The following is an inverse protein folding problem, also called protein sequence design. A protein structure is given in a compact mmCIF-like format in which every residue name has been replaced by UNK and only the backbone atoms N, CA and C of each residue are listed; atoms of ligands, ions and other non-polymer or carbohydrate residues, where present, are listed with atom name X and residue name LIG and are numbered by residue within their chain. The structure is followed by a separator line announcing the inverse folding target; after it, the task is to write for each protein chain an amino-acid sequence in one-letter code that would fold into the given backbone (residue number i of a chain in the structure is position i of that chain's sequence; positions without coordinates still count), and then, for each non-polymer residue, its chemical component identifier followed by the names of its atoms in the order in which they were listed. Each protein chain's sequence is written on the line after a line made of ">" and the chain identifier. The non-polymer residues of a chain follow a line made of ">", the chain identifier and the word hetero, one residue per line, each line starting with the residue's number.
data_IF_620527494777
#
_entry.id   IF_620527494777
#
_cell.length_a   1.000
_cell.length_b   1.000
_cell.length_c   1.000
_cell.angle_alpha   90.00
_cell.angle_beta   90.00
_cell.angle_gamma   90.00
#
_symmetry.space_group_name_H-M   'P 1'
#
loop_
_entity.id
_entity.type
_entity.pdbx_description
1 polymer ?
#
# COMPACT_ATOMS: atom_id res chain seq x y z
N UNK A 1 -37.60 -3.13 28.00
CA UNK A 1 -36.77 -2.38 27.27
C UNK A 1 -35.98 -1.70 28.13
N UNK A 2 -34.78 -2.46 28.55
CA UNK A 2 -33.76 -1.91 29.00
C UNK A 2 -32.43 -2.35 28.22
N UNK A 3 -31.21 -1.50 28.20
CA UNK A 3 -30.18 -1.63 27.19
C UNK A 3 -29.14 -2.74 27.52
N UNK A 4 -29.28 -3.74 27.25
CA UNK A 4 -27.68 -5.00 27.54
C UNK A 4 -26.51 -3.81 27.37
N UNK A 5 -25.85 -3.52 28.17
CA UNK A 5 -24.17 -3.16 28.74
C UNK A 5 -23.68 -4.06 28.30
N UNK A 6 -22.81 -4.45 27.58
CA UNK A 6 -22.10 -5.50 27.22
C UNK A 6 -20.61 -5.16 26.40
N UNK A 7 -20.21 -4.10 26.33
CA UNK A 7 -19.09 -3.80 24.87
C UNK A 7 -18.40 -2.86 25.56
N UNK A 8 -17.59 -2.75 26.50
CA UNK A 8 -16.71 -1.98 27.09
C UNK A 8 -15.51 -2.78 27.64
N UNK A 9 -15.24 -4.21 28.11
CA UNK A 9 -14.65 -4.65 29.30
C UNK A 9 -13.84 -5.95 28.37
N UNK A 10 -13.50 -6.32 27.17
CA UNK A 10 -12.17 -6.73 26.66
C UNK A 10 -11.02 -6.79 26.93
N UNK A 11 -10.36 -6.51 27.72
CA UNK A 11 -8.68 -6.29 28.55
C UNK A 11 -8.27 -7.82 27.72
N UNK A 12 -6.84 -7.25 27.16
CA UNK A 12 -5.63 -8.04 26.68
C UNK A 12 -5.68 -9.19 26.69
N UNK A 13 -6.26 -9.59 27.69
CA UNK A 13 -5.78 -11.50 28.25
C UNK A 13 -6.82 -12.73 27.57
N UNK A 14 -7.87 -12.00 26.57
CA UNK A 14 -8.27 -13.48 26.18
C UNK A 14 -7.84 -13.81 24.70
N UNK A 15 -7.08 -12.82 24.29
CA UNK A 15 -6.92 -13.15 22.89
C UNK A 15 -5.60 -14.70 22.35
N UNK A 16 -5.80 -15.47 22.99
CA UNK A 16 -4.28 -16.58 23.05
C UNK A 16 -5.24 -17.87 23.36
N UNK A 17 -6.52 -18.06 24.37
CA UNK A 17 -7.24 -19.22 24.41
C UNK A 17 -8.31 -19.77 23.45
N UNK A 18 -9.15 -19.13 22.49
CA UNK A 18 -9.77 -19.15 21.44
C UNK A 18 -9.05 -19.73 20.29
N UNK A 19 -9.78 -20.91 19.39
CA UNK A 19 -9.46 -21.07 18.21
C UNK A 19 -10.72 -20.44 17.28
N UNK A 20 -10.09 -19.78 16.73
CA UNK A 20 -10.67 -19.12 15.18
C UNK A 20 -10.67 -20.05 13.92
N UNK A 21 -11.86 -19.87 13.06
CA UNK A 21 -11.87 -20.18 11.85
C UNK A 21 -12.52 -18.92 10.91
N UNK A 22 -11.78 -19.29 9.73
CA UNK A 22 -12.26 -18.65 8.27
C UNK A 22 -12.18 -19.09 7.00
N UNK A 23 -13.15 -18.62 6.17
CA UNK A 23 -12.40 -18.92 4.88
C UNK A 23 -11.21 -17.76 4.51
N UNK A 24 -9.99 -18.36 3.97
CA UNK A 24 -8.78 -17.60 3.10
C UNK A 24 -8.82 -17.27 1.58
N UNK A 25 -9.96 -17.89 1.10
CA UNK A 25 -10.05 -17.81 -0.24
C UNK A 25 -10.75 -16.61 -1.18
N UNK A 26 -10.71 -16.00 -2.02
CA UNK A 26 -11.51 -15.28 -2.68
C UNK A 26 -12.73 -15.65 -2.66
N UNK A 27 -13.77 -14.99 -2.58
CA UNK A 27 -15.26 -14.74 -2.55
C UNK A 27 -15.63 -15.51 -4.24
N UNK A 28 -16.10 -16.63 -4.67
CA UNK A 28 -16.71 -16.88 -5.71
C UNK A 28 -16.43 -17.93 -6.45
N UNK A 29 -16.11 -18.50 -7.60
CA UNK A 29 -16.65 -19.92 -8.57
C UNK A 29 -14.91 -20.00 -8.32
N UNK A 30 -14.44 -20.95 -7.48
CA UNK A 30 -12.82 -21.46 -7.77
C UNK A 30 -12.56 -22.92 -7.76
N UNK A 31 -11.83 -23.49 -8.45
CA UNK A 31 -11.15 -25.15 -8.13
C UNK A 31 -11.13 -25.54 -6.57
N UNK A 32 -10.56 -24.51 -5.50
CA UNK A 32 -9.91 -24.71 -4.68
C UNK A 32 -10.69 -23.72 -3.14
N UNK A 33 -11.16 -23.92 -2.34
CA UNK A 33 -11.45 -23.35 -1.18
C UNK A 33 -10.87 -23.59 0.11
N UNK A 34 -10.42 -22.17 1.02
CA UNK A 34 -9.43 -22.87 1.89
C UNK A 34 -10.10 -22.42 3.37
N UNK A 35 -10.58 -23.46 3.99
CA UNK A 35 -11.32 -22.66 5.58
C UNK A 35 -9.95 -23.24 6.51
N UNK A 36 -9.65 -22.28 6.67
CA UNK A 36 -8.00 -22.30 8.04
C UNK A 36 -8.69 -22.11 9.32
N UNK A 37 -8.20 -22.66 10.44
CA UNK A 37 -8.05 -22.51 11.91
C UNK A 37 -7.01 -22.00 12.36
N UNK A 38 -6.73 -21.47 13.34
CA UNK A 38 -5.80 -21.04 14.76
C UNK A 38 -5.92 -20.96 15.75
N UNK A 39 -5.24 -21.69 16.78
CA UNK A 39 -4.96 -21.62 18.11
C UNK A 39 -5.19 -22.89 18.48
N UNK A 40 -5.30 -22.69 20.21
CA UNK A 40 -5.11 -23.88 20.72
C UNK A 40 -5.41 -25.27 20.05
N UNK A 41 -7.01 -25.23 19.84
CA UNK A 41 -8.17 -26.45 19.97
C UNK A 41 -7.62 -26.54 17.92
N UNK A 42 -6.96 -26.20 17.53
CA UNK A 42 -7.19 -26.00 15.73
C UNK A 42 -7.13 -27.05 15.45
N UNK A 43 -6.02 -28.06 16.07
CA UNK A 43 -5.87 -29.72 15.37
C UNK A 43 -7.16 -30.67 15.96
N UNK A 44 -7.47 -30.26 17.71
CA UNK A 44 -8.59 -31.32 18.02
C UNK A 44 -9.76 -31.15 17.26
N UNK A 45 -10.10 -29.71 16.93
CA UNK A 45 -11.16 -29.41 16.00
C UNK A 45 -11.29 -30.14 14.47
N UNK A 46 -10.67 -30.08 13.93
CA UNK A 46 -9.95 -30.34 12.57
C UNK A 46 -9.75 -32.41 11.89
N UNK A 47 -9.28 -32.89 13.65
CA UNK A 47 -9.37 -34.34 13.97
C UNK A 47 -10.58 -34.53 14.11
N UNK A 48 -11.49 -33.96 15.22
CA UNK A 48 -12.97 -34.44 14.96
C UNK A 48 -13.68 -34.36 13.91
N UNK A 49 -13.07 -33.64 12.88
CA UNK A 49 -14.33 -33.97 11.32
C UNK A 49 -13.56 -34.14 10.22
N UNK A 50 -12.54 -34.98 10.54
CA UNK A 50 -11.54 -35.30 9.10
C UNK A 50 -11.49 -36.54 9.13
N UNK A 51 -11.58 -37.49 8.19
CA UNK A 51 -11.31 -38.91 8.10
C UNK A 51 -10.93 -38.70 7.25
N UNK A 52 -9.11 -39.43 7.51
CA UNK A 52 -8.30 -40.08 6.67
C UNK A 52 -8.38 -41.05 5.44
N UNK A 53 -8.24 -40.91 4.19
CA UNK A 53 -8.51 -41.88 3.28
C UNK A 53 -7.51 -43.24 3.25
N UNK A 54 -6.14 -42.83 3.91
CA UNK A 54 -5.23 -43.96 4.30
C UNK A 54 -4.24 -43.16 5.43
N UNK A 55 -4.25 -44.03 6.17
CA UNK A 55 -3.47 -43.93 7.35
C UNK A 55 -3.92 -43.33 9.07
N UNK A 56 -3.16 -43.18 9.78
CA UNK A 56 -3.68 -42.55 10.87
C UNK A 56 -3.54 -40.87 10.83
N UNK A 57 -4.50 -40.40 11.61
CA UNK A 57 -5.05 -38.61 11.12
C UNK A 57 -3.46 -38.39 11.78
N UNK A 58 -3.49 -36.52 11.60
CA UNK A 58 -2.58 -35.42 11.96
C UNK A 58 -1.80 -36.08 13.61
N UNK A 59 -0.70 -36.82 13.15
CA UNK A 59 0.75 -36.89 14.47
C UNK A 59 0.70 -35.58 15.08
N UNK A 60 1.14 -35.87 16.39
CA UNK A 60 1.71 -34.89 17.66
C UNK A 60 3.32 -33.88 16.75
N UNK A 61 3.77 -34.97 16.31
CA UNK A 61 4.98 -34.67 15.78
C UNK A 61 5.47 -33.90 14.47
N UNK A 62 4.37 -34.25 13.56
CA UNK A 62 3.82 -33.83 12.09
C UNK A 62 3.92 -32.26 11.99
N UNK A 63 4.35 -31.62 11.39
CA UNK A 63 4.31 -30.29 10.75
C UNK A 63 4.58 -29.82 9.23
N UNK A 64 3.78 -29.15 8.76
CA UNK A 64 4.08 -29.08 7.24
C UNK A 64 3.56 -30.55 6.65
N UNK A 65 2.88 -31.17 6.84
CA UNK A 65 2.00 -32.17 6.45
C UNK A 65 0.94 -32.12 5.94
N UNK A 66 0.62 -32.36 4.84
CA UNK A 66 -0.58 -32.75 3.92
C UNK A 66 -1.42 -34.02 3.92
N UNK A 67 -2.66 -34.09 4.29
CA UNK A 67 -3.28 -35.54 4.64
C UNK A 67 -4.76 -35.66 3.65
N UNK A 68 -4.67 -36.84 2.91
CA UNK A 68 -6.34 -37.14 2.19
C UNK A 68 -7.17 -37.71 2.52
N UNK A 69 -7.96 -37.26 2.31
CA UNK A 69 -9.49 -37.59 3.40
C UNK A 69 -10.92 -37.19 2.91
N UNK A 70 -11.76 -37.21 3.48
CA UNK A 70 -13.20 -36.48 3.55
C UNK A 70 -13.27 -35.85 5.14
N UNK A 71 -14.24 -34.42 4.82
CA UNK A 71 -14.38 -33.86 6.06
C UNK A 71 -16.20 -34.36 6.26
N UNK A 72 -15.79 -34.52 7.47
CA UNK A 72 -17.29 -35.56 7.91
C UNK A 72 -18.02 -35.05 8.78
N UNK A 73 -19.38 -34.88 9.14
CA UNK A 73 -20.21 -34.26 10.15
C UNK A 73 -20.10 -35.20 11.29
N UNK A 74 -19.38 -35.53 12.87
CA UNK A 74 -19.27 -36.30 13.38
C UNK A 74 -20.54 -36.33 14.43
N UNK A 75 -21.66 -35.83 13.97
CA UNK A 75 -22.87 -35.72 14.32
C UNK A 75 -23.83 -36.62 13.85
N UNK A 76 -23.71 -36.62 12.53
CA UNK A 76 -24.70 -37.47 11.55
C UNK A 76 -23.99 -38.20 10.11
N UNK A 77 -22.49 -38.45 10.78
CA UNK A 77 -21.99 -39.35 9.69
C UNK A 77 -21.93 -38.93 8.48
N UNK A 78 -22.64 -38.03 7.81
CA UNK A 78 -22.31 -37.84 6.57
C UNK A 78 -21.51 -36.88 5.96
N UNK A 79 -20.58 -37.30 4.83
CA UNK A 79 -19.60 -36.58 4.50
C UNK A 79 -20.14 -35.15 3.40
N UNK A 80 -19.13 -34.27 3.96
CA UNK A 80 -19.82 -33.05 3.68
C UNK A 80 -18.64 -32.50 2.14
N UNK A 81 -17.57 -33.15 2.09
CA UNK A 81 -16.24 -33.20 0.92
C UNK A 81 -15.38 -33.91 1.13
N UNK A 82 -14.92 -33.86 -0.10
CA UNK A 82 -13.73 -34.66 -0.58
C UNK A 82 -12.23 -33.80 -0.13
N UNK A 83 -11.49 -33.66 0.32
CA UNK A 83 -10.68 -32.77 1.16
C UNK A 83 -8.97 -33.04 1.00
N UNK A 84 -8.30 -31.99 1.31
CA UNK A 84 -6.79 -31.95 1.66
C UNK A 84 -7.22 -31.50 3.01
N UNK A 85 -6.57 -31.46 3.85
CA UNK A 85 -5.85 -31.12 5.48
C UNK A 85 -4.17 -30.48 5.31
N UNK A 86 -3.92 -29.68 5.66
CA UNK A 86 -2.61 -29.17 5.89
C UNK A 86 -2.59 -28.93 7.12
N UNK A 87 -1.31 -29.08 7.75
CA UNK A 87 -1.36 -29.28 8.96
C UNK A 87 -0.09 -28.09 9.75
N UNK A 88 0.17 -27.19 10.29
CA UNK A 88 1.13 -26.27 10.53
C UNK A 88 1.25 -26.07 12.49
N UNK A 89 2.20 -26.52 13.06
CA UNK A 89 2.21 -26.44 14.57
C UNK A 89 2.61 -25.47 15.39
N UNK A 90 2.86 -24.68 15.94
CA UNK A 90 3.28 -23.49 17.03
C UNK A 90 4.68 -24.13 17.04
N UNK A 91 6.02 -23.18 17.34
CA UNK A 91 5.55 -22.03 16.81
C UNK A 91 5.77 -21.47 14.98
N UNK A 92 5.84 -22.64 14.42
CA UNK A 92 6.24 -22.78 12.84
C UNK A 92 5.05 -22.45 11.98
N UNK A 93 4.03 -21.63 12.22
CA UNK A 93 2.94 -21.29 11.41
C UNK A 93 2.92 -19.42 11.40
N UNK A 94 1.88 -19.51 10.53
CA UNK A 94 1.15 -17.94 10.15
C UNK A 94 1.31 -17.56 11.31
N UNK A 95 0.63 -17.61 12.39
CA UNK A 95 0.18 -17.05 13.39
C UNK A 95 1.29 -17.37 15.08
N UNK A 96 1.91 -18.55 14.46
CA UNK A 96 2.66 -19.32 15.78
C UNK A 96 2.25 -19.76 16.53
N UNK A 97 0.59 -20.17 16.46
CA UNK A 97 -0.66 -20.94 17.19
C UNK A 97 -0.07 -22.24 16.51
N UNK A 98 -1.10 -23.22 16.95
CA UNK A 98 -1.76 -24.74 15.75
C UNK A 98 -2.44 -24.01 14.57
N UNK A 99 -2.13 -24.09 13.15
CA UNK A 99 -2.67 -24.02 12.10
C UNK A 99 -3.29 -25.19 11.41
N UNK A 100 -4.51 -25.80 11.15
CA UNK A 100 -4.83 -26.59 9.89
C UNK A 100 -5.69 -25.81 9.00
N UNK A 101 -5.40 -25.97 7.89
CA UNK A 101 -6.19 -25.85 6.39
C UNK A 101 -6.78 -26.77 6.01
N UNK A 102 -8.17 -26.61 5.63
CA UNK A 102 -8.69 -27.47 5.02
C UNK A 102 -9.22 -26.92 3.67
N UNK A 103 -8.87 -28.00 2.59
CA UNK A 103 -8.32 -27.37 1.33
C UNK A 103 -9.69 -28.44 0.86
N UNK A 104 -11.05 -27.51 0.21
CA UNK A 104 -12.15 -28.68 0.08
C UNK A 104 -12.40 -27.78 -1.52
N UNK A 105 -13.26 -28.27 -2.15
CA UNK A 105 -13.59 -28.07 -3.51
C UNK A 105 -14.20 -26.40 -3.61
N UNK A 106 -13.80 -25.20 -4.10
CA UNK A 106 -13.80 -23.78 -4.22
C UNK A 106 -15.44 -23.72 -4.31
N UNK A 107 -16.74 -24.20 -4.58
CA UNK A 107 -18.12 -24.05 -4.29
C UNK A 107 -17.95 -23.54 -3.08
N UNK A 108 -19.07 -21.97 -2.86
CA UNK A 108 -19.73 -21.45 -2.23
C UNK A 108 -19.84 -22.22 -0.99
N UNK A 109 -21.05 -23.57 -1.53
CA UNK A 109 -21.73 -24.47 -0.49
C UNK A 109 -20.78 -25.25 0.49
N UNK A 110 -19.96 -25.72 -0.32
CA UNK A 110 -19.13 -26.39 0.35
C UNK A 110 -17.96 -25.65 1.32
N UNK A 111 -17.37 -24.51 0.80
CA UNK A 111 -16.56 -23.80 1.86
C UNK A 111 -17.45 -23.37 3.59
N UNK A 112 -18.72 -23.08 3.00
CA UNK A 112 -19.81 -22.44 4.24
C UNK A 112 -19.93 -24.02 4.91
N UNK A 113 -20.36 -24.79 4.24
CA UNK A 113 -20.75 -26.02 5.28
C UNK A 113 -19.63 -26.63 5.85
N UNK A 114 -18.75 -26.80 5.25
CA UNK A 114 -17.11 -26.66 6.16
C UNK A 114 -17.01 -25.88 7.44
N UNK A 115 -17.05 -24.56 6.87
CA UNK A 115 -16.65 -23.37 8.26
C UNK A 115 -17.95 -23.53 9.09
N UNK A 116 -19.14 -24.16 9.10
CA UNK A 116 -20.69 -23.84 10.05
C UNK A 116 -19.84 -25.03 10.38
N UNK A 117 -19.35 -26.23 10.33
CA UNK A 117 -19.26 -27.72 11.26
C UNK A 117 -17.73 -26.89 11.85
N UNK A 118 -17.01 -26.48 11.54
CA UNK A 118 -15.88 -26.05 12.03
C UNK A 118 -16.18 -25.10 13.54
N UNK A 119 -17.11 -24.36 13.55
CA UNK A 119 -17.98 -23.45 14.11
C UNK A 119 -19.07 -24.21 15.75
N UNK A 120 -19.65 -25.12 14.81
CA UNK A 120 -20.41 -26.07 15.70
C UNK A 120 -19.11 -26.97 16.67
N UNK A 121 -17.70 -27.30 16.12
CA UNK A 121 -17.12 -28.10 16.85
C UNK A 121 -16.08 -27.40 17.66
N UNK A 122 -16.32 -25.74 17.76
CA UNK A 122 -16.03 -25.36 19.01
C UNK A 122 -15.10 -23.86 18.49
N UNK A 123 -15.13 -23.75 17.43
CA UNK A 123 -14.04 -22.53 16.87
C UNK A 123 -15.04 -21.46 16.73
N UNK A 124 -14.35 -20.54 16.81
CA UNK A 124 -14.95 -19.02 16.93
C UNK A 124 -14.98 -18.55 15.27
N UNK A 125 -15.65 -17.39 14.73
CA UNK A 125 -15.65 -17.41 13.57
C UNK A 125 -14.50 -16.00 13.68
N UNK A 126 -13.77 -15.70 12.57
CA UNK A 126 -12.20 -14.85 13.27
C UNK A 126 -13.15 -13.20 12.63
N UNK A 127 -12.30 -12.35 13.33
CA UNK A 127 -12.53 -10.88 13.13
C UNK A 127 -11.07 -10.25 11.87
N UNK A 128 -12.37 -9.45 11.13
CA UNK A 128 -11.22 -8.90 10.19
C UNK A 128 -9.48 -8.53 10.47
N UNK A 129 -8.45 -9.52 9.84
CA UNK A 129 -7.42 -9.13 10.07
C UNK A 129 -6.86 -9.73 11.56
N UNK A 130 -7.81 -10.65 12.26
CA UNK A 130 -7.04 -11.09 12.98
C UNK A 130 -5.88 -12.06 13.08
N UNK A 131 -6.04 -13.10 11.91
CA UNK A 131 -4.89 -13.90 11.56
C UNK A 131 -3.37 -13.59 11.76
N UNK A 132 -3.55 -12.18 10.90
CA UNK A 132 -2.07 -11.04 11.03
C UNK A 132 -2.33 -11.23 12.34
N UNK A 133 -2.96 -9.86 13.09
CA UNK A 133 -3.14 -9.56 14.04
C UNK A 133 -2.57 -10.64 15.51
N UNK A 134 -2.83 -12.00 14.96
CA UNK A 134 -2.22 -12.83 16.11
C UNK A 134 -0.50 -12.88 15.73
N UNK A 135 -0.21 -13.34 14.40
CA UNK A 135 1.15 -13.16 13.79
C UNK A 135 1.92 -12.25 14.21
N UNK A 136 1.31 -10.71 14.07
CA UNK A 136 2.03 -9.36 15.45
C UNK A 136 1.90 -9.91 16.51
N UNK A 137 0.93 -10.08 17.42
CA UNK A 137 0.88 -10.07 18.93
C UNK A 137 1.99 -11.55 19.38
N UNK A 138 2.31 -12.56 18.25
CA UNK A 138 2.98 -13.43 18.89
C UNK A 138 4.73 -13.27 18.45
N UNK A 139 4.74 -11.89 17.50
CA UNK A 139 5.80 -11.50 16.82
C UNK A 139 6.51 -11.95 16.53
N UNK A 140 6.07 -12.82 15.44
CA UNK A 140 6.47 -13.10 14.11
C UNK A 140 6.38 -11.98 12.72
N UNK A 141 5.74 -11.36 12.75
CA UNK A 141 5.89 -10.09 12.14
C UNK A 141 5.86 -8.51 13.12
N UNK A 142 6.14 -7.83 12.48
CA UNK A 142 5.68 -6.18 12.83
C UNK A 142 5.04 -5.81 12.89
N UNK A 143 4.50 -4.29 12.61
CA UNK A 143 3.16 -3.88 12.37
C UNK A 143 3.72 -3.28 10.77
N UNK A 144 4.43 -2.70 10.54
CA UNK A 144 4.68 -2.11 9.14
C UNK A 144 4.60 -3.57 8.60
N UNK A 145 5.10 -4.54 8.43
CA UNK A 145 4.86 -5.82 8.06
C UNK A 145 3.74 -6.46 7.55
N UNK A 146 2.78 -6.23 8.87
CA UNK A 146 1.24 -6.76 9.41
C UNK A 146 0.87 -5.84 7.97
N UNK A 147 0.82 -4.88 7.97
CA UNK A 147 0.37 -3.45 6.86
C UNK A 147 0.56 -3.82 5.45
N UNK A 148 2.17 -4.15 5.38
CA UNK A 148 2.54 -4.98 4.07
C UNK A 148 2.18 -6.29 3.30
N UNK A 149 1.17 -6.95 4.36
CA UNK A 149 0.21 -8.19 3.95
C UNK A 149 -1.02 -7.92 2.96
N UNK A 150 -1.42 -6.63 3.66
CA UNK A 150 -2.64 -6.06 2.99
C UNK A 150 -2.66 -5.49 1.51
N UNK A 151 -1.35 -5.07 1.67
CA UNK A 151 -0.95 -4.12 0.34
C UNK A 151 -0.55 -4.83 -0.68
N UNK A 152 0.30 -5.55 -0.12
CA UNK A 152 0.61 -7.64 -1.24
C UNK A 152 -0.68 -7.60 -2.31
N UNK A 153 -1.99 -8.04 -1.17
CA UNK A 153 -3.17 -8.50 -1.51
C UNK A 153 -3.86 -7.22 -2.64
N UNK A 154 -3.71 -6.03 -2.19
CA UNK A 154 -4.40 -4.50 -2.65
C UNK A 154 -3.55 -4.20 -3.98
N UNK A 155 -2.29 -4.40 -4.18
CA UNK A 155 -1.37 -4.28 -5.00
C UNK A 155 -2.00 -4.08 -6.41
N UNK A 156 -1.95 -2.81 -7.07
CA UNK A 156 -2.74 -2.69 -8.55
C UNK A 156 -1.58 -3.14 -9.88
N UNK A 157 0.05 -2.68 -9.74
CA UNK A 157 0.90 -2.98 -10.45
C UNK A 157 1.75 -3.78 -10.03
N UNK A 158 2.82 -3.80 -11.06
CA UNK A 158 4.29 -4.55 -10.41
C UNK A 158 4.84 -3.75 -9.41
N UNK A 159 5.33 -2.46 -9.90
CA UNK A 159 6.17 -1.44 -8.67
C UNK A 159 5.35 -1.78 -7.35
N UNK A 160 4.20 -1.43 -6.98
CA UNK A 160 3.33 -1.44 -6.12
C UNK A 160 3.79 -3.04 -5.05
N UNK A 161 3.51 -4.35 -5.98
CA UNK A 161 4.01 -5.46 -5.37
C UNK A 161 4.98 -5.12 -4.78
N UNK A 162 6.02 -5.18 -5.45
CA UNK A 162 7.44 -5.59 -5.38
C UNK A 162 7.51 -4.21 -4.00
N UNK A 163 7.15 -2.84 -4.15
CA UNK A 163 7.61 -2.58 -2.71
C UNK A 163 6.56 -2.82 -1.32
N UNK A 164 5.56 -4.23 -1.76
CA UNK A 164 5.20 -4.18 -0.31
C UNK A 164 6.03 -5.75 0.07
N UNK A 165 5.98 -6.54 -0.59
CA UNK A 165 6.81 -7.23 -1.22
C UNK A 165 8.29 -7.01 -0.14
N UNK A 166 8.87 -6.36 -0.52
CA UNK A 166 10.00 -5.74 0.31
C UNK A 166 10.07 -5.28 1.66
N UNK A 167 8.77 -4.73 1.69
CA UNK A 167 8.86 -4.14 3.30
C UNK A 167 8.09 -5.33 4.01
N UNK A 168 7.52 -6.35 3.33
CA UNK A 168 7.02 -7.45 4.13
C UNK A 168 8.40 -8.35 4.44
N UNK A 169 9.74 -7.83 3.53
CA UNK A 169 11.17 -9.14 4.48
C UNK A 169 11.52 -8.42 5.35
N UNK A 170 11.38 -7.12 5.78
CA UNK A 170 11.40 -5.89 6.99
C UNK A 170 12.43 -5.25 6.74
N UNK A 171 13.08 -4.68 5.68
CA UNK A 171 13.89 -3.28 5.42
C UNK A 171 13.89 -2.51 5.82
N UNK A 172 12.16 -1.82 5.85
CA UNK A 172 11.85 -0.73 6.17
C UNK A 172 11.52 -0.56 7.96
N UNK A 173 11.51 -1.77 8.99
CA UNK A 173 11.35 -1.77 9.82
C UNK A 173 13.02 -2.01 10.43
N UNK A 174 14.43 -2.54 9.54
CA UNK A 174 15.50 -2.47 10.16
C UNK A 174 15.80 -1.21 10.30
N UNK A 175 15.88 -0.12 8.63
CA UNK A 175 15.72 0.78 9.05
C UNK A 175 15.31 2.27 10.06
N UNK A 176 14.35 1.98 10.01
CA UNK A 176 13.41 2.71 11.44
C UNK A 176 14.37 1.75 12.54
N UNK A 177 14.05 0.67 13.16
CA UNK A 177 14.49 0.39 14.29
C UNK A 177 16.30 1.23 14.27
N UNK A 178 17.09 1.08 13.31
CA UNK A 178 18.60 1.59 13.48
C UNK A 178 18.93 2.99 13.84
N UNK A 179 17.40 4.22 13.31
CA UNK A 179 17.18 5.18 13.29
C UNK A 179 16.96 5.59 14.58
N UNK A 180 15.48 5.11 15.22
CA UNK A 180 15.17 5.09 16.59
C UNK A 180 16.38 4.30 17.64
N UNK A 181 17.55 3.68 17.22
CA UNK A 181 17.99 3.18 18.00
C UNK A 181 19.15 4.09 18.71
N UNK A 182 19.64 5.15 17.53
CA UNK A 182 20.53 6.22 17.63
C UNK A 182 19.23 7.42 18.29
N UNK A 183 17.93 7.58 17.90
CA UNK A 183 17.83 8.75 18.82
C UNK A 183 17.19 8.18 20.07
N UNK A 184 17.20 7.47 20.69
CA UNK A 184 17.53 6.92 22.19
C UNK A 184 18.35 6.82 22.55
N UNK A 185 19.22 6.44 22.20
CA UNK A 185 20.71 6.72 22.54
C UNK A 185 21.41 8.12 22.68
N UNK A 186 20.41 8.98 21.99
CA UNK A 186 20.99 10.47 22.21
C UNK A 186 20.38 11.26 23.55
N UNK A 187 19.14 10.33 23.06
CA UNK A 187 18.27 10.62 24.26
C UNK A 187 18.24 10.32 25.92
N UNK A 188 19.28 9.53 25.98
CA UNK A 188 19.52 8.69 27.01
C UNK A 188 20.73 9.41 27.60
N UNK A 189 21.50 10.19 26.73
CA UNK A 189 22.52 11.30 27.03
C UNK A 189 22.44 12.51 27.65
N UNK A 190 21.33 13.07 26.69
CA UNK A 190 20.62 14.04 27.35
C UNK A 190 20.11 14.67 28.69
N UNK A 191 19.05 13.29 28.81
CA UNK A 191 18.28 12.68 30.22
C UNK A 191 18.86 13.09 31.20
N UNK A 192 20.17 12.21 31.45
CA UNK A 192 21.19 12.17 32.25
C UNK A 192 21.50 13.61 32.82
N UNK A 193 21.72 14.65 31.68
CA UNK A 193 22.13 15.82 32.13
C UNK A 193 21.09 16.76 32.70
N UNK A 194 19.95 16.35 32.15
CA UNK A 194 18.94 17.20 32.87
C UNK A 194 18.25 16.73 34.13
N UNK A 195 18.13 14.94 34.78
CA UNK A 195 17.72 14.56 35.78
C UNK A 195 19.04 15.13 36.99
N UNK A 196 20.02 15.18 36.23
CA UNK A 196 21.51 15.69 37.48
C UNK A 196 22.15 16.38 37.48
N UNK A 197 21.52 17.73 37.02
CA UNK A 197 21.55 19.02 36.66
C UNK A 197 22.35 19.55 38.16
N UNK A 198 22.30 19.27 39.35
CA UNK A 198 22.86 19.55 40.62
C UNK A 198 24.12 18.46 41.38
N UNK A 199 24.33 17.43 40.60
CA UNK A 199 25.31 16.54 40.52
C UNK A 199 26.39 16.99 39.52
N UNK A 200 27.94 16.46 39.93
CA UNK A 200 29.16 16.70 39.30
C UNK A 200 29.07 16.03 37.98
N UNK A 201 28.00 15.89 37.28
CA UNK A 201 27.94 14.83 35.90
C UNK A 201 28.68 15.74 34.73
N UNK A 202 29.67 15.39 34.01
CA UNK A 202 30.17 15.78 32.70
C UNK A 202 29.13 16.62 31.85
N UNK A 203 29.13 18.03 31.62
CA UNK A 203 28.15 18.56 31.07
C UNK A 203 27.86 17.88 29.36
N UNK A 204 27.05 17.80 28.97
CA UNK A 204 26.17 17.86 27.89
C UNK A 204 27.14 18.04 26.28
N UNK A 205 28.07 17.45 25.77
CA UNK A 205 28.42 17.78 24.92
C UNK A 205 27.70 17.88 23.65
N UNK A 206 27.00 19.46 23.34
CA UNK A 206 26.40 20.02 22.26
C UNK A 206 26.55 19.73 20.87
N UNK A 207 28.20 20.28 21.15
CA UNK A 207 29.10 19.31 19.29
C UNK A 207 28.09 18.32 19.00
N UNK A 208 28.43 16.90 19.79
CA UNK A 208 28.17 15.90 19.54
C UNK A 208 26.82 15.82 19.33
N UNK A 209 25.67 16.22 19.89
CA UNK A 209 24.29 16.03 19.78
C UNK A 209 24.24 16.98 18.71
N UNK A 210 24.53 17.80 18.31
CA UNK A 210 24.27 18.55 16.95
C UNK A 210 24.40 17.37 15.70
N UNK A 211 26.44 17.06 15.36
CA UNK A 211 26.13 15.91 14.56
C UNK A 211 25.44 14.94 14.47
N UNK A 212 25.44 13.98 15.79
CA UNK A 212 24.33 12.90 15.81
C UNK A 212 22.91 13.02 15.20
N UNK A 213 22.06 14.57 15.61
CA UNK A 213 21.29 14.53 15.10
C UNK A 213 20.49 15.04 13.65
N UNK A 214 21.62 15.81 13.42
CA UNK A 214 21.98 16.19 11.78
C UNK A 214 21.98 15.00 11.12
N UNK A 215 22.63 13.75 10.80
CA UNK A 215 22.91 12.18 10.98
C UNK A 215 21.89 11.82 10.78
N UNK A 216 21.02 11.72 11.43
CA UNK A 216 19.83 11.23 11.96
C UNK A 216 18.96 11.98 10.73
N UNK A 217 18.74 13.57 11.07
CA UNK A 217 17.52 14.25 10.34
C UNK A 217 17.51 14.02 8.69
N UNK A 218 19.37 13.57 8.11
CA UNK A 218 19.45 13.51 6.46
C UNK A 218 19.04 12.04 6.39
N UNK A 219 19.28 11.10 7.21
CA UNK A 219 18.64 9.97 7.01
C UNK A 219 17.24 9.88 7.11
N UNK A 220 16.47 10.83 7.71
CA UNK A 220 15.06 10.45 8.21
C UNK A 220 14.48 11.22 6.61
N UNK A 221 15.23 12.30 6.38
CA UNK A 221 14.55 13.18 5.06
C UNK A 221 14.64 12.70 3.81
N UNK A 222 15.85 11.53 3.36
CA UNK A 222 16.09 10.51 2.91
C UNK A 222 14.75 9.75 2.29
N UNK A 223 14.94 9.22 3.26
CA UNK A 223 13.53 8.11 3.55
C UNK A 223 12.25 9.09 3.08
N UNK A 224 12.09 10.17 3.71
CA UNK A 224 10.76 11.06 3.49
C UNK A 224 11.09 11.34 2.15
N UNK A 225 11.83 11.23 1.01
CA UNK A 225 11.65 11.69 -0.44
C UNK A 225 10.91 10.68 -1.08
N UNK A 226 10.92 9.50 -0.59
CA UNK A 226 10.67 8.44 -0.99
C UNK A 226 8.95 8.08 -0.93
N UNK A 227 8.22 9.19 -0.11
CA UNK A 227 6.81 9.55 0.43
C UNK A 227 6.12 9.32 -1.08
N UNK A 228 6.57 10.35 -1.74
CA UNK A 228 5.81 10.82 -2.84
C UNK A 228 5.88 9.45 -4.12
N UNK A 229 6.82 8.94 -4.35
CA UNK A 229 6.75 7.69 -4.90
C UNK A 229 5.69 6.19 -3.95
N UNK A 230 5.61 6.39 -2.97
CA UNK A 230 4.68 5.44 -2.19
C UNK A 230 3.66 5.95 -2.36
N UNK A 231 2.89 7.27 -2.35
CA UNK A 231 1.85 7.82 -2.84
C UNK A 231 1.18 7.28 -4.20
N UNK A 232 2.21 7.12 -4.85
CA UNK A 232 2.07 6.92 -6.43
C UNK A 232 1.70 5.46 -6.69
N UNK A 233 2.53 5.04 -5.76
CA UNK A 233 2.33 3.52 -5.84
C UNK A 233 0.67 2.51 -4.97
N UNK A 234 0.34 3.29 -4.33
CA UNK A 234 -0.73 3.02 -3.14
C UNK A 234 -2.00 3.29 -3.96
N UNK A 235 -1.89 4.45 -4.72
CA UNK A 235 -3.50 5.35 -4.90
C UNK A 235 -3.11 5.75 -6.52
N UNK A 236 -1.91 5.47 -7.44
CA UNK A 236 -2.03 5.67 -8.55
C UNK A 236 -1.56 7.19 -8.70
N UNK A 237 -1.05 7.69 -9.94
CA UNK A 237 -1.19 9.09 -10.30
C UNK A 237 -2.22 9.18 -11.28
N UNK A 238 -2.74 10.61 -10.76
CA UNK A 238 -4.35 11.25 -11.47
C UNK A 238 -3.74 11.55 -12.63
N UNK A 239 -3.81 11.53 -13.83
CA UNK A 239 -3.12 11.75 -15.25
C UNK A 239 -4.72 12.26 -15.76
N UNK A 240 -4.37 13.56 -16.41
CA UNK A 240 -5.60 14.17 -17.08
C UNK A 240 -5.10 14.86 -18.35
N UNK A 241 -5.92 14.39 -19.58
CA UNK A 241 -5.42 14.59 -20.67
C UNK A 241 -6.18 15.40 -21.45
N UNK A 242 -5.42 16.55 -21.79
CA UNK A 242 -5.99 17.84 -21.90
C UNK A 242 -5.88 18.75 -23.39
N UNK A 243 -6.54 19.42 -24.39
CA UNK A 243 -6.07 19.66 -25.45
C UNK A 243 -7.45 20.36 -26.30
N UNK A 244 -6.97 21.33 -27.43
CA UNK A 244 -8.60 20.98 -28.16
C UNK A 244 -9.35 19.69 -28.83
N UNK A 245 -10.43 19.72 -29.20
CA UNK A 245 -11.01 18.98 -30.00
C UNK A 245 -10.63 18.87 -31.13
N UNK A 246 -10.38 17.35 -31.44
CA UNK A 246 -9.58 16.51 -32.65
C UNK A 246 -8.42 16.73 -32.46
N UNK A 247 -7.34 17.36 -31.79
CA UNK A 247 -6.21 17.25 -31.34
C UNK A 247 -5.37 15.60 -31.41
N UNK A 248 -6.41 14.88 -31.07
CA UNK A 248 -6.04 13.34 -30.93
C UNK A 248 -6.02 12.73 -29.34
N UNK A 249 -6.69 13.51 -28.41
CA UNK A 249 -6.47 13.06 -26.62
C UNK A 249 -6.90 11.36 -26.94
N UNK A 250 -7.98 11.14 -27.32
CA UNK A 250 -8.21 9.81 -27.14
C UNK A 250 -7.77 8.58 -28.29
N UNK A 251 -6.73 9.18 -29.06
CA UNK A 251 -5.99 8.15 -30.04
C UNK A 251 -4.96 8.20 -29.11
N UNK A 252 -4.68 8.99 -28.17
CA UNK A 252 -3.20 9.19 -27.47
C UNK A 252 -3.18 7.94 -26.23
N UNK A 253 -5.16 8.42 -25.98
CA UNK A 253 -5.14 7.40 -24.69
C UNK A 253 -5.63 6.29 -25.29
N UNK A 254 -6.19 5.64 -26.04
CA UNK A 254 -6.32 4.23 -27.01
C UNK A 254 -4.73 3.61 -26.95
N UNK A 255 -3.84 4.37 -27.29
CA UNK A 255 -2.30 4.37 -27.80
C UNK A 255 -1.72 3.66 -26.49
N UNK A 256 -1.93 4.44 -25.61
CA UNK A 256 -1.29 4.33 -24.17
C UNK A 256 -1.89 2.99 -23.99
N UNK A 257 -3.36 2.78 -23.52
CA UNK A 257 -4.10 1.74 -23.25
C UNK A 257 -3.73 0.06 -24.36
N UNK A 258 -3.79 0.42 -25.34
CA UNK A 258 -2.87 -0.87 -26.20
C UNK A 258 -1.80 -1.35 -25.95
N UNK A 259 -0.59 -0.70 -25.56
CA UNK A 259 0.50 -0.78 -25.15
C UNK A 259 0.92 -1.37 -23.78
N UNK A 260 -0.09 -0.76 -22.94
CA UNK A 260 0.03 -1.00 -21.28
C UNK A 260 -1.11 -2.52 -20.92
N UNK A 261 -0.47 -2.70 -19.62
CA UNK A 261 -1.49 -3.46 -19.27
C UNK A 261 -2.64 -2.84 -18.27
N UNK A 262 -4.28 -3.17 -19.09
CA UNK A 262 -5.61 -2.50 -18.32
C UNK A 262 -4.83 -3.62 -16.62
N UNK A 263 -4.96 -2.36 -15.86
CA UNK A 263 -5.25 -3.17 -14.60
C UNK A 263 -6.71 -2.73 -13.98
N UNK A 264 -7.54 -4.01 -14.25
CA UNK A 264 -8.74 -3.93 -14.09
C UNK A 264 -8.90 -3.92 -12.15
N UNK A 265 -10.07 -3.14 -12.09
CA UNK A 265 -9.92 -2.78 -10.68
C UNK A 265 -10.94 -4.17 -10.04
N UNK A 266 -10.78 -5.18 -9.30
CA UNK A 266 -11.34 -5.99 -9.55
C UNK A 266 -11.43 -5.82 -7.81
N UNK A 267 -12.63 -5.28 -7.21
CA UNK A 267 -12.88 -5.13 -5.84
C UNK A 267 -14.40 -5.88 -5.79
N UNK A 268 -14.41 -7.00 -5.24
CA UNK A 268 -15.48 -7.37 -5.98
C UNK A 268 -16.81 -6.87 -4.24
N UNK A 269 -17.49 -5.85 -5.30
CA UNK A 269 -19.06 -5.51 -4.21
C UNK A 269 -19.02 -4.03 -3.92
N UNK A 270 -18.13 -3.16 -4.57
CA UNK A 270 -18.29 -1.79 -5.02
C UNK A 270 -18.98 -1.49 -6.22
N UNK A 271 -20.12 -2.45 -6.07
CA UNK A 271 -21.16 -1.89 -7.25
C UNK A 271 -22.14 0.09 -7.14
N UNK A 272 -20.65 1.10 -7.03
CA UNK A 272 -21.21 1.96 -7.60
C UNK A 272 -20.47 3.29 -8.12
N UNK A 273 -19.08 3.07 -7.67
CA UNK A 273 -18.50 4.14 -8.49
C UNK A 273 -17.50 3.41 -9.79
N UNK A 274 -17.60 4.25 -10.55
CA UNK A 274 -16.91 4.30 -11.81
C UNK A 274 -15.76 3.48 -12.34
N UNK A 275 -15.85 2.50 -13.33
CA UNK A 275 -15.25 1.67 -14.03
C UNK A 275 -13.55 2.55 -13.89
N UNK A 276 -12.77 2.89 -13.51
CA UNK A 276 -11.76 3.91 -13.31
C UNK A 276 -10.57 2.82 -14.28
N UNK A 277 -10.20 3.58 -15.57
CA UNK A 277 -8.65 2.47 -15.95
C UNK A 277 -7.41 3.11 -15.71
N UNK A 278 -7.19 1.75 -14.70
CA UNK A 278 -5.63 2.24 -14.67
C UNK A 278 -4.66 1.50 -15.51
N UNK A 279 -3.53 2.10 -16.01
CA UNK A 279 -2.54 1.24 -16.84
C UNK A 279 -1.27 1.16 -15.98
N UNK A 280 -0.51 0.43 -15.74
CA UNK A 280 0.66 0.79 -15.70
C UNK A 280 1.42 1.37 -16.49
N UNK A 281 2.31 2.36 -15.66
CA UNK A 281 3.82 2.54 -16.63
C UNK A 281 4.89 2.57 -15.85
N UNK A 282 5.93 1.66 -16.33
CA UNK A 282 6.86 1.77 -15.52
C UNK A 282 7.38 0.50 -13.96
N UNK A 283 5.87 0.07 -13.95
CA UNK A 283 5.25 -0.26 -12.47
C UNK A 283 4.46 0.58 -11.49
N UNK A 284 4.19 1.45 -11.96
CA UNK A 284 3.52 2.79 -11.25
C UNK A 284 2.15 2.53 -12.02
N UNK A 285 1.01 2.76 -11.38
CA UNK A 285 -0.58 2.84 -11.48
C UNK A 285 -0.40 3.91 -12.00
N UNK A 286 -1.50 4.45 -13.07
CA UNK A 286 -1.79 5.59 -13.91
C UNK A 286 -3.15 5.77 -14.13
N UNK A 287 -4.19 6.49 -12.97
CA UNK A 287 -5.60 6.50 -13.47
C UNK A 287 -5.24 7.73 -14.18
N UNK A 288 -5.82 6.98 -15.73
CA UNK A 288 -6.58 7.85 -16.59
C UNK A 288 -7.98 8.56 -16.44
N UNK A 289 -7.63 10.17 -15.90
CA UNK A 289 -8.99 10.97 -16.10
C UNK A 289 -9.46 11.20 -17.26
N UNK A 290 -9.93 10.30 -17.94
CA UNK A 290 -10.99 10.66 -18.82
C UNK A 290 -12.20 10.94 -18.41
N UNK A 291 -12.18 12.43 -19.52
CA UNK A 291 -13.62 12.62 -20.00
C UNK A 291 -14.25 11.72 -20.58
N UNK A 292 -14.78 10.39 -19.89
CA UNK A 292 -15.57 9.54 -20.18
C UNK A 292 -16.96 9.36 -20.47
N UNK A 293 -17.27 10.64 -21.27
CA UNK A 293 -18.43 10.36 -22.38
C UNK A 293 -17.93 10.64 -23.65
N UNK A 294 -16.38 9.39 -23.90
CA UNK A 294 -16.04 9.27 -25.31
C UNK A 294 -16.42 7.91 -25.64
N UNK A 295 -17.60 7.32 -24.92
CA UNK A 295 -18.13 6.02 -25.33
C UNK A 295 -19.86 6.78 -25.72
N UNK A 296 -19.71 7.22 -27.03
CA UNK A 296 -21.32 7.50 -27.31
C UNK A 296 -21.35 8.88 -27.82
N UNK A 297 -21.49 9.61 -29.06
CA UNK A 297 -22.17 10.49 -29.78
C UNK A 297 -22.61 11.88 -29.51
N UNK A 298 -22.38 12.84 -29.96
CA UNK A 298 -22.97 13.76 -30.17
C UNK A 298 -22.96 15.25 -30.17
N UNK A 299 -23.06 16.35 -31.28
CA UNK A 299 -22.55 17.21 -31.48
C UNK A 299 -23.02 18.73 -30.42
N UNK A 300 -23.52 18.31 -28.90
CA UNK A 300 -23.83 19.05 -27.75
C UNK A 300 -22.82 18.87 -26.44
N UNK A 301 -21.78 18.25 -26.69
CA UNK A 301 -20.81 17.61 -25.31
C UNK A 301 -19.60 19.21 -25.41
N UNK A 302 -19.83 19.93 -26.43
CA UNK A 302 -18.20 20.65 -27.11
C UNK A 302 -18.29 21.98 -25.50
N UNK A 303 -18.41 22.73 -24.77
CA UNK A 303 -19.17 23.53 -23.83
C UNK A 303 -18.86 22.75 -22.34
N UNK A 304 -19.37 21.78 -22.16
CA UNK A 304 -19.00 20.97 -20.74
C UNK A 304 -17.86 20.47 -20.77
N UNK A 305 -17.01 19.90 -22.33
CA UNK A 305 -16.13 19.77 -22.62
C UNK A 305 -15.20 20.46 -22.03
N UNK A 306 -14.69 21.58 -22.12
CA UNK A 306 -13.89 22.38 -21.58
C UNK A 306 -13.70 22.71 -19.98
N UNK A 307 -15.01 22.56 -19.69
CA UNK A 307 -14.64 23.15 -18.20
C UNK A 307 -14.40 21.86 -17.07
N UNK A 308 -14.79 20.62 -17.88
CA UNK A 308 -14.28 19.76 -17.32
C UNK A 308 -12.77 19.20 -17.24
N UNK A 309 -12.54 19.22 -18.67
CA UNK A 309 -11.08 19.37 -18.89
C UNK A 309 -9.93 20.32 -17.73
N UNK A 310 -10.98 21.36 -17.36
CA UNK A 310 -10.27 22.76 -16.45
C UNK A 310 -10.15 21.52 -15.00
N UNK A 311 -11.24 21.35 -14.66
CA UNK A 311 -11.79 20.82 -13.37
C UNK A 311 -10.94 19.68 -13.38
N UNK A 312 -10.65 18.48 -14.76
CA UNK A 312 -9.95 17.78 -14.66
C UNK A 312 -8.02 17.92 -14.50
N UNK A 313 -8.04 19.08 -15.07
CA UNK A 313 -6.44 19.35 -14.98
C UNK A 313 -5.63 19.82 -13.50
N UNK A 314 -6.87 20.79 -12.81
CA UNK A 314 -6.99 20.83 -11.39
C UNK A 314 -6.69 20.18 -10.18
N UNK A 315 -7.52 19.03 -10.57
CA UNK A 315 -7.24 17.74 -9.47
C UNK A 315 -6.32 16.63 -10.26
N UNK A 316 -5.40 16.91 -11.32
CA UNK A 316 -4.53 15.74 -11.65
C UNK A 316 -3.34 16.23 -11.15
N UNK A 317 -2.30 15.09 -10.45
CA UNK A 317 -1.35 14.84 -10.03
C UNK A 317 -0.48 15.59 -11.24
N UNK A 318 -0.51 14.60 -12.52
CA UNK A 318 0.26 14.87 -14.05
C UNK A 318 -0.83 15.77 -15.24
N UNK A 319 -0.58 15.98 -15.91
CA UNK A 319 -0.92 16.91 -17.19
C UNK A 319 -0.19 16.21 -18.58
N UNK A 320 -1.22 15.77 -19.01
CA UNK A 320 -1.23 15.71 -20.55
C UNK A 320 -1.36 16.73 -21.74
N UNK A 321 -0.96 17.46 -22.05
CA UNK A 321 -1.40 18.37 -22.83
C UNK A 321 -1.23 18.39 -24.07
N UNK A 322 -1.75 18.06 -24.97
CA UNK A 322 -1.91 17.33 -26.41
C UNK A 322 -2.40 18.53 -27.30
N UNK A 323 -1.15 18.52 -28.38
CA UNK A 323 -1.39 19.76 -29.47
C UNK A 323 -1.14 18.83 -31.02
N UNK A 324 -1.94 19.42 -31.78
CA UNK A 324 -1.92 19.19 -33.24
C UNK A 324 -0.73 19.71 -33.56
N UNK A 325 0.26 18.80 -34.13
CA UNK A 325 1.31 19.68 -34.99
C UNK A 325 0.61 20.00 -36.50
N UNK A 326 -0.01 19.37 -37.02
CA UNK A 326 -0.77 19.58 -38.63
C UNK A 326 -0.90 21.26 -38.46
N UNK A 327 -1.70 21.91 -37.43
CA UNK A 327 -2.22 23.11 -37.98
C UNK A 327 -1.65 24.10 -36.85
N UNK A 328 -1.56 24.99 -37.15
CA UNK A 328 -0.95 26.44 -36.59
C UNK A 328 -0.98 26.60 -35.15
N UNK A 329 -0.39 27.00 -34.50
CA UNK A 329 -0.68 27.60 -33.17
C UNK A 329 -1.39 28.47 -32.74
N UNK A 330 -2.49 28.87 -32.33
CA UNK A 330 -3.10 29.98 -32.01
C UNK A 330 -3.22 30.76 -29.84
N UNK A 331 -3.90 31.33 -30.18
CA UNK A 331 -4.17 32.36 -28.73
C UNK A 331 -4.79 30.85 -27.48
N UNK A 332 -5.48 30.43 -28.47
CA UNK A 332 -5.92 29.47 -27.34
C UNK A 332 -4.84 28.07 -26.91
N UNK A 333 -4.27 27.64 -27.92
CA UNK A 333 -2.70 27.12 -27.46
C UNK A 333 -1.92 27.21 -26.13
N UNK A 334 -1.64 28.84 -26.18
CA UNK A 334 -1.02 29.46 -25.37
C UNK A 334 -1.59 29.79 -24.12
N UNK A 335 -2.95 29.78 -24.37
CA UNK A 335 -3.56 30.53 -22.63
C UNK A 335 -3.68 28.86 -21.96
N UNK A 336 -3.71 27.43 -22.41
CA UNK A 336 -3.65 26.09 -22.21
C UNK A 336 -2.27 26.36 -21.83
N UNK A 337 -0.97 26.33 -22.37
CA UNK A 337 0.39 26.55 -21.88
C UNK A 337 0.83 27.35 -20.38
N UNK A 338 -0.14 28.37 -20.69
CA UNK A 338 0.21 29.20 -19.96
C UNK A 338 -0.30 29.30 -17.98
N UNK A 339 -1.42 28.15 -17.99
CA UNK A 339 -2.15 27.68 -17.29
C UNK A 339 -1.07 26.04 -16.91
N UNK A 340 -0.71 25.70 -17.37
CA UNK A 340 0.07 24.32 -17.06
C UNK A 340 0.93 24.97 -15.92
N UNK A 341 1.35 23.75 -15.04
CA UNK A 341 2.31 23.83 -14.15
C UNK A 341 3.51 22.88 -14.81
N UNK A 342 4.81 23.78 -15.11
CA UNK A 342 5.79 22.87 -15.40
C UNK A 342 6.53 21.43 -14.75
N UNK A 343 6.62 21.14 -13.70
CA UNK A 343 6.55 20.45 -12.52
C UNK A 343 5.65 19.06 -12.55
N UNK A 344 4.82 18.99 -13.31
CA UNK A 344 3.40 18.19 -13.53
C UNK A 344 2.74 17.90 -14.71
N UNK A 345 3.42 18.96 -15.70
CA UNK A 345 2.79 18.30 -17.22
C UNK A 345 3.66 18.08 -18.25
N UNK A 346 3.23 17.38 -19.55
CA UNK A 346 3.76 17.20 -20.33
C UNK A 346 3.27 17.46 -21.76
N UNK A 347 4.21 18.90 -22.43
CA UNK A 347 3.24 18.91 -23.48
C UNK A 347 3.37 17.68 -24.97
N UNK A 348 2.93 17.30 -25.46
CA UNK A 348 2.41 16.39 -26.24
C UNK A 348 1.93 16.63 -27.62
N UNK A 349 3.17 16.61 -28.45
CA UNK A 349 2.28 17.00 -30.02
C UNK A 349 2.31 16.06 -30.66
N UNK A 350 1.05 15.71 -31.07
CA UNK A 350 0.21 14.77 -31.71
C UNK A 350 0.40 14.78 -33.49
N UNK A 351 -0.08 13.76 -34.18
CA UNK A 351 -0.06 13.79 -35.88
C UNK A 351 1.47 14.23 -36.32
N UNK A 352 2.80 13.71 -35.74
CA UNK A 352 3.87 13.76 -36.52
C UNK A 352 3.62 13.07 -37.44
N UNK A 353 3.10 12.49 -37.91
CA UNK A 353 2.84 11.74 -39.17
C UNK A 353 2.61 12.67 -40.66
N UNK A 354 2.10 13.65 -40.13
CA UNK A 354 1.51 14.41 -40.84
C UNK A 354 2.11 15.57 -41.30
N UNK A 355 3.20 15.99 -40.66
CA UNK A 355 3.99 17.27 -40.80
C UNK A 355 6.02 16.52 -41.16
N UNK A 356 6.17 18.04 -41.79
CA UNK A 356 7.84 17.25 -41.57
C UNK A 356 8.54 17.05 -40.44
N UNK A 357 9.57 16.67 -40.30
CA UNK A 357 10.54 16.06 -39.07
C UNK A 357 11.03 18.00 -38.65
N UNK A 358 11.36 19.24 -39.17
CA UNK A 358 11.92 20.28 -39.32
C UNK A 358 10.70 20.99 -38.50
N UNK A 359 9.67 20.74 -38.71
CA UNK A 359 8.26 21.41 -37.73
C UNK A 359 7.82 20.43 -36.47
N UNK A 360 8.19 19.28 -36.13
CA UNK A 360 8.46 18.42 -35.25
C UNK A 360 9.54 19.45 -34.19
N UNK A 361 10.61 19.62 -34.61
CA UNK A 361 11.35 20.44 -33.82
C UNK A 361 11.32 21.94 -33.56
N UNK A 362 10.18 22.50 -34.12
CA UNK A 362 10.47 24.11 -33.90
C UNK A 362 9.38 24.07 -32.73
N UNK A 363 8.62 23.00 -32.25
CA UNK A 363 7.96 22.96 -30.89
C UNK A 363 8.50 22.52 -29.70
N UNK A 364 9.31 22.33 -29.50
CA UNK A 364 10.95 22.31 -28.40
C UNK A 364 10.93 23.45 -28.35
N UNK A 365 10.74 24.74 -28.86
CA UNK A 365 10.90 25.87 -28.46
C UNK A 365 9.63 26.91 -27.82
N UNK A 366 8.43 25.61 -27.55
CA UNK A 366 6.91 26.30 -26.92
C UNK A 366 7.01 25.57 -25.60
N UNK A 367 6.73 27.07 -24.61
CA UNK A 367 6.57 26.46 -23.41
C UNK A 367 7.89 25.99 -22.69
N UNK A 368 8.48 27.35 -22.15
CA UNK A 368 9.72 27.52 -21.27
C UNK A 368 9.52 26.55 -20.10
N UNK A 369 10.54 26.00 -19.96
CA UNK A 369 10.69 24.85 -18.76
C UNK A 369 9.44 23.18 -18.47
N UNK A 370 9.00 23.12 -19.57
CA UNK A 370 7.79 21.89 -19.66
C UNK A 370 8.91 21.02 -20.43
N UNK A 371 8.69 19.87 -20.07
CA UNK A 371 9.03 19.09 -20.41
C UNK A 371 8.28 18.17 -22.05
N UNK A 372 8.45 17.98 -23.01
CA UNK A 372 8.05 17.60 -24.30
C UNK A 372 8.52 16.79 -25.26
N UNK A 373 6.98 16.18 -25.68
CA UNK A 373 7.61 15.01 -26.62
C UNK A 373 6.65 15.50 -28.28
N UNK A 374 7.19 14.33 -28.88
CA UNK A 374 6.08 14.44 -30.60
C UNK A 374 6.09 13.14 -30.33
N UNK A 375 4.69 12.74 -31.20
CA UNK A 375 3.78 11.51 -31.11
C UNK A 375 3.17 11.58 -32.24
N UNK A 376 2.81 10.33 -33.09
CA UNK A 376 2.22 9.74 -33.78
C UNK A 376 1.16 8.85 -32.88
N UNK A 377 0.22 9.22 -32.39
CA UNK A 377 -1.07 8.43 -31.94
C UNK A 377 -1.61 7.67 -32.86
N UNK A 378 -1.85 7.49 -33.91
CA UNK A 378 -1.93 6.78 -35.27
C UNK A 378 -1.26 5.57 -35.49
N UNK A 379 0.47 6.05 -35.41
CA UNK A 379 1.39 5.37 -35.56
C UNK A 379 1.58 3.89 -34.64
N UNK A 380 1.46 5.08 -33.62
CA UNK A 380 2.75 4.54 -32.07
C UNK A 380 3.97 4.99 -31.96
N UNK A 381 4.63 5.96 -32.91
CA UNK A 381 5.46 6.61 -32.94
C UNK A 381 5.70 7.41 -31.45
N UNK A 382 6.89 7.69 -30.84
CA UNK A 382 6.88 8.53 -29.92
C UNK A 382 6.24 8.28 -28.66
N UNK A 383 5.36 7.10 -28.81
CA UNK A 383 4.87 6.98 -27.12
C UNK A 383 5.40 6.16 -26.13
N UNK A 384 6.72 5.90 -26.58
CA UNK A 384 7.59 5.24 -25.75
C UNK A 384 7.80 6.17 -24.85
N UNK A 385 8.01 7.64 -25.72
CA UNK A 385 8.88 8.37 -24.95
C UNK A 385 8.47 9.22 -24.21
N UNK A 386 6.59 9.11 -24.40
CA UNK A 386 5.50 9.85 -23.59
C UNK A 386 5.38 9.15 -21.89
N UNK A 387 5.71 7.44 -21.77
CA UNK A 387 5.74 6.91 -21.50
C UNK A 387 7.40 7.50 -20.32
N UNK A 388 8.51 7.35 -20.57
CA UNK A 388 9.62 8.23 -19.96
C UNK A 388 9.31 9.42 -19.56
N UNK A 389 8.99 9.82 -20.20
CA UNK A 389 8.33 11.47 -18.91
C UNK A 389 7.95 11.61 -17.99
N UNK A 390 6.70 10.62 -17.92
CA UNK A 390 5.82 10.27 -17.53
C UNK A 390 6.61 9.46 -15.73
N UNK A 391 7.65 8.90 -16.65
CA UNK A 391 8.24 7.35 -15.25
C UNK A 391 8.99 8.94 -14.41
N UNK A 392 9.34 9.79 -15.41
CA UNK A 392 10.97 10.72 -15.11
C UNK A 392 9.99 12.13 -14.03
N UNK A 393 8.72 12.18 -14.73
CA UNK A 393 8.22 13.26 -13.41
C UNK A 393 7.82 12.54 -12.01
N UNK A 394 7.08 11.01 -12.24
CA UNK A 394 7.16 10.70 -10.79
C UNK A 394 8.07 10.34 -9.92
N UNK A 395 9.47 9.59 -10.73
CA UNK A 395 10.29 9.29 -10.01
C UNK A 395 11.23 10.82 -9.39
N UNK A 396 11.31 11.54 -10.06
CA UNK A 396 11.95 12.49 -10.20
C UNK A 396 13.54 12.67 -11.02
N UNK A 397 13.58 11.32 -11.81
CA UNK A 397 14.55 11.24 -12.53
C UNK A 397 15.15 10.38 -11.89
N UNK A 398 15.28 9.70 -10.75
CA UNK A 398 16.04 8.70 -9.62
C UNK A 398 15.25 7.07 -10.30
N UNK A 399 14.55 7.18 -11.10
CA UNK A 399 13.62 5.76 -11.50
C UNK A 399 13.23 5.16 -10.37
N UNK A 400 12.58 3.63 -10.42
CA UNK A 400 11.50 2.97 -9.62
C UNK A 400 12.64 1.98 -9.03
N UNK A 401 14.14 2.16 -9.61
CA UNK A 401 14.90 1.16 -8.88
C UNK A 401 15.55 1.59 -7.12
N UNK A 402 14.90 2.13 -6.30
CA UNK A 402 15.21 2.80 -5.24
C UNK A 402 15.73 1.18 -4.08
N UNK A 403 17.20 1.59 -3.99
CA UNK A 403 17.21 0.53 -3.05
C UNK A 403 16.84 0.65 -1.73
N UNK A 404 16.27 2.16 -1.84
CA UNK A 404 15.95 2.30 -0.06
C UNK A 404 14.52 1.92 -0.29
N UNK A 405 14.05 1.41 1.01
CA UNK A 405 12.18 0.99 1.31
C UNK A 405 11.70 2.03 1.00
N UNK A 406 10.39 1.94 0.29
CA UNK A 406 9.50 3.09 0.07
C UNK A 406 8.53 3.23 0.89
N UNK A 407 8.19 4.43 1.63
CA UNK A 407 7.15 4.86 1.95
C UNK A 407 5.71 4.35 1.93
N UNK A 408 5.58 3.26 1.24
CA UNK A 408 4.09 3.08 0.84
C UNK A 408 2.85 3.36 1.58
N UNK A 409 2.86 3.45 2.75
CA UNK A 409 1.48 3.39 3.56
C UNK A 409 1.01 5.36 3.96
N UNK A 410 0.11 5.43 3.70
CA UNK A 410 0.09 7.41 4.37
C UNK A 410 0.57 7.23 5.93
N UNK A 411 -0.22 6.25 6.65
CA UNK A 411 0.56 6.48 8.10
C UNK A 411 2.04 6.61 8.37
N UNK A 412 2.67 5.41 7.66
CA UNK A 412 4.19 5.67 7.81
C UNK A 412 4.99 7.08 6.95
N UNK A 413 3.99 7.71 5.65
CA UNK A 413 4.64 9.03 5.72
C UNK A 413 4.29 9.72 6.38
N UNK A 414 3.09 10.29 6.77
CA UNK A 414 2.70 11.11 8.29
C UNK A 414 3.75 10.83 9.52
N UNK A 415 4.24 9.82 9.76
CA UNK A 415 4.79 9.52 11.28
C UNK A 415 6.55 9.91 10.72
N UNK A 416 6.75 9.51 9.58
CA UNK A 416 8.32 9.86 9.65
C UNK A 416 8.44 11.34 9.04
N UNK A 417 7.14 12.07 8.68
CA UNK A 417 7.36 13.19 8.31
C UNK A 417 7.30 14.16 9.95
N UNK A 418 6.54 13.55 10.70
CA UNK A 418 6.97 13.97 11.74
C UNK A 418 7.86 13.70 12.79
N UNK A 419 8.84 12.63 12.70
CA UNK A 419 10.02 12.21 13.12
C UNK A 419 10.98 13.33 12.49
N UNK A 420 10.76 13.72 11.17
CA UNK A 420 11.66 14.26 10.95
C UNK A 420 11.61 15.88 11.13
N UNK A 421 10.56 16.10 11.16
CA UNK A 421 10.20 17.46 12.11
C UNK A 421 10.65 17.86 13.29
N UNK A 422 10.57 17.12 13.84
CA UNK A 422 11.14 16.92 15.83
C UNK A 422 12.05 16.48 15.77
N UNK A 423 13.09 15.64 14.84
CA UNK A 423 14.72 15.54 15.20
C UNK A 423 15.33 17.23 14.77
N UNK A 424 14.66 17.98 13.84
CA UNK A 424 15.07 18.93 13.09
C UNK A 424 14.78 20.34 14.14
N UNK A 425 13.76 20.18 15.02
CA UNK A 425 13.59 20.93 16.02
C UNK A 425 14.60 20.88 17.67
N UNK A 426 14.88 19.62 18.03
CA UNK A 426 15.78 19.30 18.69
C UNK A 426 17.27 19.52 18.00
N UNK A 427 17.44 19.33 17.10
CA UNK A 427 18.92 19.92 16.51
C UNK A 427 19.17 21.57 16.44
N UNK A 428 17.59 22.21 16.05
CA UNK A 428 17.69 23.71 15.84
C UNK A 428 18.11 24.02 17.08
N UNK A 429 17.30 23.63 18.21
CA UNK A 429 17.71 23.81 19.76
C UNK A 429 19.06 23.68 20.31
N UNK A 430 19.45 22.56 20.40
CA UNK A 430 20.72 22.16 20.73
C UNK A 430 22.13 22.74 20.27
N UNK A 431 21.65 23.61 18.06
CA UNK A 431 22.48 24.51 17.71
C UNK A 431 22.67 25.48 18.76
N UNK A 432 21.65 26.26 19.68
CA UNK A 432 21.50 27.52 20.54
C UNK A 432 22.39 26.82 21.80
N UNK A 433 22.46 25.61 21.63
CA UNK A 433 23.20 25.32 23.69
C UNK A 433 22.47 25.89 24.31
N UNK A 434 20.55 25.63 24.35
CA UNK A 434 20.14 26.04 25.57
C UNK A 434 18.57 25.05 25.43
N UNK A 435 18.30 25.10 26.35
CA UNK A 435 16.70 24.30 27.09
C UNK A 435 17.12 22.98 26.64
N UNK A 436 17.77 22.03 27.54
CA UNK A 436 17.79 20.54 27.77
C UNK A 436 16.63 19.82 27.73
N UNK A 437 15.69 20.20 28.36
CA UNK A 437 14.45 19.77 28.53
C UNK A 437 13.33 19.52 27.17
N UNK A 438 13.32 20.86 26.67
CA UNK A 438 12.30 21.16 25.00
C UNK A 438 13.93 20.10 24.10
N UNK A 439 15.07 19.73 24.10
CA UNK A 439 15.76 19.25 22.84
C UNK A 439 15.13 17.39 23.94
N UNK A 440 14.99 17.19 24.94
CA UNK A 440 14.74 15.96 24.93
C UNK A 440 13.25 15.46 24.97
N UNK A 441 12.62 15.98 24.80
CA UNK A 441 10.91 16.05 24.50
C UNK A 441 11.00 15.90 22.97
N UNK A 442 11.41 17.03 21.94
CA UNK A 442 11.76 16.98 20.80
C UNK A 442 12.31 15.35 20.29
N UNK A 443 13.32 14.94 21.01
CA UNK A 443 14.07 13.76 20.35
C UNK A 443 12.91 12.77 21.29
N UNK A 444 12.25 12.77 21.82
CA UNK A 444 11.44 11.98 22.48
C UNK A 444 10.18 11.45 21.43
N UNK A 445 9.42 12.87 20.87
CA UNK A 445 8.35 12.85 20.05
C UNK A 445 8.76 12.38 18.50
N UNK A 446 10.29 12.17 18.20
CA UNK A 446 10.87 11.32 17.13
C UNK A 446 11.29 10.21 17.43
N UNK A 447 11.31 9.49 18.71
CA UNK A 447 11.76 8.28 18.89
C UNK A 447 10.08 7.66 18.89
N UNK A 448 8.71 8.24 19.73
CA UNK A 448 7.92 7.82 19.82
C UNK A 448 6.66 7.77 18.59
N UNK A 449 6.96 8.62 17.51
CA UNK A 449 6.46 8.28 16.06
C UNK A 449 7.57 7.13 15.06
N UNK A 450 8.86 7.21 14.87
CA UNK A 450 9.20 6.06 14.95
C UNK A 450 8.89 4.45 15.33
N UNK A 451 8.52 4.62 16.91
CA UNK A 451 8.21 3.16 17.32
C UNK A 451 6.72 2.63 17.26
N UNK A 452 5.65 3.89 16.65
CA UNK A 452 4.46 4.01 16.08
C UNK A 452 4.60 3.00 15.04
N UNK A 453 5.61 3.02 14.03
CA UNK A 453 5.56 2.58 12.91
C UNK A 453 5.78 1.02 13.25
N UNK A 454 7.05 0.59 13.49
CA UNK A 454 7.09 -0.45 13.87
C UNK A 454 6.30 -1.45 15.15
N UNK A 455 5.43 -0.88 15.60
CA UNK A 455 4.58 -1.26 16.89
C UNK A 455 5.52 -1.75 17.98
N UNK A 456 6.37 -1.05 18.65
CA UNK A 456 7.28 -0.54 19.64
C UNK A 456 6.20 0.17 20.35
N UNK A 457 5.21 1.18 20.08
CA UNK A 457 4.67 2.85 20.85
C UNK A 457 3.40 1.96 20.14
N UNK A 458 2.30 1.39 20.93
CA UNK A 458 0.82 0.63 20.21
C UNK A 458 -0.04 1.37 21.80
N UNK A 459 -1.34 1.55 20.86
CA UNK A 459 -2.64 2.13 21.66
C UNK A 459 -3.58 0.69 20.75
N UNK A 460 -4.45 0.41 21.73
CA UNK A 460 -5.15 -0.89 21.37
C UNK A 460 -6.18 -0.17 20.29
N UNK A 461 -6.16 1.07 20.38
CA UNK A 461 -7.17 1.72 19.06
C UNK A 461 -6.43 1.33 18.12
N UNK A 462 -5.57 1.83 18.13
CA UNK A 462 -4.95 1.76 16.87
C UNK A 462 -4.38 0.50 16.25
N UNK A 463 -4.65 -0.59 16.74
CA UNK A 463 -4.25 -1.93 17.04
C UNK A 463 -5.94 -2.59 15.87
N UNK A 464 -6.85 -2.08 16.37
CA UNK A 464 -8.18 -1.99 16.07
C UNK A 464 -8.25 -1.31 14.55
N UNK A 465 -7.81 -0.13 14.40
CA UNK A 465 -8.40 0.56 13.20
C UNK A 465 -7.30 0.11 12.15
N UNK A 466 -6.34 -0.44 12.27
CA UNK A 466 -5.54 -1.01 11.47
C UNK A 466 -6.24 -2.38 10.85
N UNK A 467 -6.24 -2.99 11.62
CA UNK A 467 -6.72 -4.23 11.74
C UNK A 467 -8.29 -4.93 10.64
N UNK A 468 -8.79 -3.74 11.28
CA UNK A 468 -10.35 -3.76 11.04
C UNK A 468 -10.66 -3.50 9.04
N UNK A 469 -9.42 -3.05 8.49
CA UNK A 469 -9.24 -2.64 6.88
C UNK A 469 -8.83 -4.06 6.87
N UNK A 470 -8.44 -4.95 7.29
CA UNK A 470 -8.03 -6.33 6.47
C UNK A 470 -9.31 -7.35 5.80
N UNK A 471 -8.99 -8.13 4.83
CA UNK A 471 -10.21 -9.08 4.75
C UNK A 471 -10.46 -9.90 6.11
N UNK A 472 -11.99 -10.36 5.75
CA UNK A 472 -11.75 -12.11 6.94
C UNK A 472 -11.13 -13.11 6.26
N UNK A 473 -10.58 -13.85 6.92
CA UNK A 473 -9.27 -14.86 7.13
C UNK A 473 -8.29 -15.06 6.19
N UNK A 474 -7.46 -13.26 6.86
CA UNK A 474 -6.20 -12.81 6.87
C UNK A 474 -6.18 -11.94 8.49
#
# INVERSE_FOLDING_TARGET
>A
MEPVDGAADRSAATWGEETIVAVSTATGPGAIGIVRLSGPDAVAIAQSAFVPARGVGPRPEETYSMLYGHVVDPYTGESIDEALLALMRAPRSYTREDIVELHCHGGLAAQRAVLRLMIRLGARLAEPGEFTRRAFLNGRIDLAQAESVAAIVSARSSGALRASVRQLEGGLSERLRSLRKVLVGILAQAEVTVDFSDEDVDPLDWGALVEGLGSVEEDLARLHRTAFLGRALEHGVRTAIVGKPNVGKSSLLNALLMRERAIVSDVPGTTRDTVEDFIEIGGIPIQLVDTAGMRSGGDHVERLGVERSLRAMEQADLVLAVFDLSVAWDDTDQQLVDRLDPERSIIVGNKSDLVPWTRSREMTGIGHGHKQCVVSALTGEGIDDVRGLIQEIITGGEGLAVEEPVLATERHRNLVGKAVASTRAARACASLGRDEELVCEDIREAVHALGRITGEDLTPDLLDEIFSKFCLGK
#
